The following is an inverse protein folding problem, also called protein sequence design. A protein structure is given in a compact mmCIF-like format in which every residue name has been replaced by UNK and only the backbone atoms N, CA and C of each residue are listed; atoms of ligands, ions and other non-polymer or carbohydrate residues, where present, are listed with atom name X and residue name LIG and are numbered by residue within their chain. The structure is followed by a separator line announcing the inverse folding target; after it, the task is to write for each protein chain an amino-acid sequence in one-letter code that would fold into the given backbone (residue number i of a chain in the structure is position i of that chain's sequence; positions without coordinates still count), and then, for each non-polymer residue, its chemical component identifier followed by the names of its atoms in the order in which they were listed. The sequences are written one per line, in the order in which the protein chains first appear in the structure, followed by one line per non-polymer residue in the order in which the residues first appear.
data_IF_241821106252
#
_entry.id   IF_241821106252
#
_cell.length_a   1.000
_cell.length_b   1.000
_cell.length_c   1.000
_cell.angle_alpha   90.00
_cell.angle_beta   90.00
_cell.angle_gamma   90.00
#
_symmetry.space_group_name_H-M   'P 1'
#
loop_
_entity.id
_entity.type
_entity.pdbx_description
1 polymer ?
#
# COMPACT_ATOMS: atom_id res chain seq x y z
N UNK A 1 -23.15 3.66 -15.88
CA UNK A 1 -22.54 2.99 -15.63
C UNK A 1 -21.95 3.52 -16.13
N UNK A 2 -21.63 3.50 -15.64
CA UNK A 2 -20.93 3.19 -15.68
C UNK A 2 -19.87 3.42 -15.33
N UNK A 3 -19.83 3.10 -15.42
CA UNK A 3 -19.34 3.22 -15.07
C UNK A 3 -18.55 3.12 -15.57
N UNK A 4 -17.68 3.40 -15.55
CA UNK A 4 -16.86 2.46 -16.42
C UNK A 4 -16.41 2.72 -15.29
N UNK A 5 -16.27 2.10 -15.24
CA UNK A 5 -15.40 2.48 -13.79
C UNK A 5 -14.30 1.79 -14.33
N UNK A 6 -12.87 1.43 -13.83
CA UNK A 6 -12.24 1.17 -13.58
C UNK A 6 -12.64 -0.35 -13.37
N UNK A 7 -11.27 -1.18 -13.68
CA UNK A 7 -11.92 -2.43 -13.25
C UNK A 7 -10.87 -2.42 -11.76
N UNK A 8 -11.78 -3.40 -10.89
CA UNK A 8 -10.88 -3.80 -9.69
C UNK A 8 -9.42 -3.71 -9.78
N UNK A 9 -9.08 -4.78 -10.37
CA UNK A 9 -7.29 -4.85 -11.03
C UNK A 9 -6.77 -3.77 -11.33
N UNK A 10 -6.86 -2.84 -12.05
CA UNK A 10 -6.52 -1.72 -12.29
C UNK A 10 -6.35 -0.78 -10.96
N UNK A 11 -7.75 -0.30 -10.89
CA UNK A 11 -7.77 0.59 -9.05
C UNK A 11 -6.28 0.11 -8.12
N UNK A 12 -6.31 -1.46 -8.12
CA UNK A 12 -5.42 -2.04 -7.36
C UNK A 12 -3.99 -1.80 -7.41
N UNK A 13 -3.53 -2.00 -9.08
CA UNK A 13 -2.26 -1.63 -9.38
C UNK A 13 -2.13 -0.11 -9.17
N UNK A 14 -2.76 0.78 -9.26
CA UNK A 14 -2.84 1.96 -9.06
C UNK A 14 -2.32 2.51 -7.83
N UNK A 15 -3.22 2.34 -6.91
CA UNK A 15 -2.92 2.38 -5.46
C UNK A 15 -1.52 1.31 -4.75
N UNK A 16 -1.20 0.23 -4.99
CA UNK A 16 0.16 -0.15 -4.96
C UNK A 16 0.95 1.00 -5.83
N UNK A 17 0.93 1.84 -6.69
CA UNK A 17 2.05 2.06 -7.41
C UNK A 17 2.72 3.51 -6.35
N UNK A 18 1.03 4.31 -5.99
CA UNK A 18 1.06 5.46 -4.72
C UNK A 18 2.05 5.22 -3.77
N UNK A 19 1.78 3.97 -3.35
CA UNK A 19 1.98 3.31 -1.92
C UNK A 19 3.20 3.43 -1.71
N UNK A 20 4.10 2.22 -2.28
CA UNK A 20 5.16 2.16 -3.26
C UNK A 20 5.73 3.56 -3.26
N UNK A 21 5.53 4.54 -3.82
CA UNK A 21 6.16 5.60 -4.27
C UNK A 21 6.45 6.68 -2.51
N UNK A 22 5.14 6.05 -2.07
CA UNK A 22 5.18 7.24 -0.57
C UNK A 22 6.07 7.00 0.28
N UNK A 23 5.72 5.42 0.52
CA UNK A 23 6.93 4.31 1.26
C UNK A 23 8.36 4.94 1.28
N UNK A 24 8.67 4.98 -0.17
CA UNK A 24 9.99 5.06 -0.46
C UNK A 24 10.70 6.90 0.34
N UNK A 25 9.53 7.91 0.23
CA UNK A 25 9.85 8.53 0.76
C UNK A 25 10.55 8.64 2.22
N UNK A 26 9.64 7.73 2.80
CA UNK A 26 9.97 7.45 4.62
C UNK A 26 11.86 7.28 5.31
N UNK A 27 11.32 7.65 6.23
CA UNK A 27 13.25 7.28 6.60
C UNK A 27 12.87 6.14 7.13
N UNK A 28 14.37 5.39 7.57
CA UNK A 28 14.00 3.91 8.61
C UNK A 28 13.06 4.13 9.55
N UNK A 29 13.19 5.18 10.22
CA UNK A 29 12.41 4.94 11.58
C UNK A 29 10.97 5.07 11.01
N UNK A 30 10.57 5.60 10.22
CA UNK A 30 9.23 5.66 9.87
C UNK A 30 8.88 4.32 9.30
N UNK A 31 9.18 3.73 8.32
CA UNK A 31 9.27 2.46 7.76
C UNK A 31 9.04 1.16 8.97
N UNK A 32 10.13 1.60 9.89
CA UNK A 32 10.12 0.61 10.62
C UNK A 32 8.55 0.75 11.52
N UNK A 33 8.18 1.30 12.09
CA UNK A 33 7.28 2.10 12.55
C UNK A 33 6.06 1.33 11.56
N UNK A 34 6.01 1.81 10.49
CA UNK A 34 5.17 0.89 9.54
C UNK A 34 5.18 -0.08 9.29
N UNK A 35 5.93 -0.79 9.35
CA UNK A 35 6.12 -2.68 9.54
C UNK A 35 5.81 -3.03 11.15
N UNK A 36 6.42 -2.40 11.70
CA UNK A 36 5.42 -3.02 12.53
C UNK A 36 4.30 -3.18 13.27
N UNK A 37 3.54 -1.54 12.63
CA UNK A 37 2.15 -1.74 12.60
C UNK A 37 1.74 -2.50 11.84
N UNK A 38 1.81 -3.22 10.41
CA UNK A 38 1.38 -3.48 9.75
C UNK A 38 1.58 -5.62 10.18
N UNK A 39 2.51 -5.87 10.65
CA UNK A 39 2.67 -6.89 11.25
C UNK A 39 1.72 -7.32 12.60
N UNK A 40 1.58 -6.37 13.26
CA UNK A 40 0.83 -6.00 13.97
C UNK A 40 -0.79 -6.77 13.84
N UNK A 41 -1.16 -6.19 12.25
CA UNK A 41 -2.43 -6.27 12.08
C UNK A 41 -2.66 -7.36 11.03
N UNK A 42 -1.64 -8.26 10.62
CA UNK A 42 -1.25 -9.67 10.65
C UNK A 42 -1.22 -9.00 8.31
N UNK A 43 -0.79 -7.79 8.49
CA UNK A 43 -1.11 -7.53 6.89
C UNK A 43 0.41 -7.98 6.16
N UNK A 44 0.96 -8.59 6.72
CA UNK A 44 2.51 -9.29 6.89
C UNK A 44 2.30 -10.70 6.96
N UNK A 45 2.41 -11.62 6.15
CA UNK A 45 2.86 -12.80 6.43
C UNK A 45 4.27 -13.12 6.86
N UNK A 46 4.22 -13.66 7.73
CA UNK A 46 6.14 -14.08 7.98
C UNK A 46 6.51 -15.26 8.58
#
# INVERSE_FOLDING_TARGET
MAHFEQSEAYRREELIRIIERSVEKLTLQELEALYYDMSTRSYIND
#
